data_IF_534952806258
#
_entry.id   IF_534952806258
#
_cell.length_a   1.000
_cell.length_b   1.000
_cell.length_c   1.000
_cell.angle_alpha   90.00
_cell.angle_beta   90.00
_cell.angle_gamma   90.00
#
_symmetry.space_group_name_H-M   'P 1'
#
loop_
_entity.id
_entity.type
_entity.pdbx_description
1 polymer ?
#
# COMPACT_ATOMS: atom_id res chain seq x y z
N UNK A 1 -32.63 -6.99 15.08
CA UNK A 1 -31.88 -6.04 14.36
C UNK A 1 -30.23 -5.87 15.11
N UNK A 2 -29.34 -6.74 14.84
CA UNK A 2 -28.26 -7.01 14.66
C UNK A 2 -27.58 -5.34 14.71
N UNK A 3 -27.06 -4.51 15.14
CA UNK A 3 -26.70 -3.54 14.95
C UNK A 3 -25.00 -3.98 14.35
N UNK A 4 -24.91 -3.65 12.70
CA UNK A 4 -23.44 -3.84 11.99
C UNK A 4 -22.76 -2.98 13.04
N UNK A 5 -21.11 -3.18 13.61
CA UNK A 5 -20.04 -2.80 13.73
C UNK A 5 -19.49 -2.51 12.72
N UNK A 6 -18.89 -1.07 12.13
CA UNK A 6 -18.20 -0.83 11.10
C UNK A 6 -17.40 -0.69 11.15
N UNK A 7 -16.52 -1.02 12.37
CA UNK A 7 -15.52 -0.54 13.04
C UNK A 7 -14.46 -2.51 12.46
N UNK A 8 -15.80 -3.17 12.95
CA UNK A 8 -15.06 -4.55 12.27
C UNK A 8 -14.92 -5.02 11.21
N UNK A 9 -15.24 -4.09 10.31
CA UNK A 9 -15.55 -5.06 9.06
C UNK A 9 -14.19 -4.60 8.37
N UNK A 10 -12.98 -5.49 8.13
CA UNK A 10 -12.25 -6.17 7.53
C UNK A 10 -12.19 -5.20 5.79
N UNK A 11 -11.82 -3.93 5.48
CA UNK A 11 -12.12 -3.91 4.24
C UNK A 11 -12.28 -5.17 3.03
N UNK A 12 -12.96 -5.58 2.68
CA UNK A 12 -13.09 -7.26 1.68
C UNK A 12 -12.68 -6.72 0.21
N UNK A 13 -12.31 -5.30 -0.27
CA UNK A 13 -11.85 -4.78 -1.46
C UNK A 13 -10.65 -4.27 -1.49
N UNK A 14 -9.71 -4.61 -2.29
CA UNK A 14 -8.25 -4.11 -2.50
C UNK A 14 -8.85 -2.97 -2.94
N UNK A 15 -7.64 -1.90 -2.81
CA UNK A 15 -7.00 -0.44 -3.24
C UNK A 15 -5.96 -1.28 -4.12
N UNK A 16 -6.25 -0.79 -5.09
CA UNK A 16 -4.95 -1.16 -6.03
C UNK A 16 -4.27 0.39 -6.69
N UNK A 17 -3.17 0.99 -6.38
CA UNK A 17 -2.66 2.11 -6.77
C UNK A 17 -1.74 1.84 -7.69
N UNK A 18 -1.77 2.31 -8.77
CA UNK A 18 -0.07 2.35 -10.07
C UNK A 18 0.47 3.94 -9.48
N UNK A 19 1.97 3.21 -9.21
CA UNK A 19 3.20 3.62 -8.79
C UNK A 19 3.94 4.03 -9.92
N UNK A 20 4.22 5.73 -10.06
CA UNK A 20 5.10 6.35 -10.31
C UNK A 20 6.07 7.46 -10.61
N UNK A 21 6.17 8.32 -11.46
CA UNK A 21 7.01 9.39 -11.24
C UNK A 21 6.45 10.58 -10.18
N UNK A 22 5.53 10.60 -10.02
CA UNK A 22 4.39 11.72 -8.95
C UNK A 22 4.55 10.74 -7.43
N UNK A 23 4.63 9.67 -7.92
CA UNK A 23 4.95 8.86 -5.82
C UNK A 23 6.55 8.26 -5.42
N UNK A 24 7.39 8.89 -6.38
CA UNK A 24 8.83 8.25 -6.41
C UNK A 24 9.68 8.46 -4.43
N UNK A 25 8.68 8.60 -3.57
CA UNK A 25 9.55 8.36 -2.38
C UNK A 25 8.88 7.58 -1.62
N UNK A 26 9.28 7.05 -0.41
CA UNK A 26 8.74 6.48 0.79
C UNK A 26 7.99 6.56 1.20
N UNK A 27 7.48 8.16 1.95
CA UNK A 27 6.47 9.21 2.13
C UNK A 27 5.44 9.22 1.29
N UNK A 28 5.61 9.41 0.43
CA UNK A 28 4.46 9.30 -0.86
C UNK A 28 3.61 7.82 -0.34
N UNK A 29 4.50 7.12 -0.77
CA UNK A 29 3.76 5.65 -0.72
C UNK A 29 2.74 5.59 1.04
N UNK A 30 4.05 5.97 2.17
CA UNK A 30 3.29 6.25 3.12
C UNK A 30 1.93 6.93 3.45
N UNK A 31 1.86 7.91 2.66
CA UNK A 31 0.85 8.99 2.40
C UNK A 31 -0.55 8.14 1.85
N UNK A 32 -0.48 7.22 0.72
CA UNK A 32 -1.15 6.59 0.09
C UNK A 32 -1.42 5.25 0.74
N UNK A 33 -0.88 4.82 1.30
CA UNK A 33 -0.93 3.37 2.88
C UNK A 33 -2.31 3.90 3.37
N UNK A 34 -1.85 5.73 4.02
CA UNK A 34 -3.00 5.86 5.10
C UNK A 34 -4.14 6.45 4.50
N UNK A 35 -4.00 6.80 3.43
CA UNK A 35 -5.29 6.97 2.67
C UNK A 35 -6.09 5.46 2.33
N UNK A 36 -5.45 4.77 2.42
CA UNK A 36 -5.90 2.98 2.61
C UNK A 36 -5.43 2.19 1.08
N UNK A 37 -4.90 2.32 0.32
CA UNK A 37 -4.23 1.81 -0.66
C UNK A 37 -3.42 0.46 0.09
N UNK A 38 -4.25 -0.55 -0.64
CA UNK A 38 -3.59 -2.32 -0.18
C UNK A 38 -2.48 -3.05 -1.27
N UNK A 39 -2.21 -2.53 -2.31
CA UNK A 39 -1.70 -2.71 -3.19
C UNK A 39 -0.96 -1.84 -4.17
N UNK A 40 0.04 -2.14 -4.97
CA UNK A 40 0.52 -1.43 -5.70
C UNK A 40 0.74 -1.79 -6.89
N UNK A 41 0.97 -1.24 -7.88
CA UNK A 41 1.02 -1.66 -9.32
C UNK A 41 2.31 -0.81 -9.96
N UNK A 42 3.07 -1.56 -10.42
CA UNK A 42 4.44 -1.39 -11.06
C UNK A 42 3.90 -1.58 -12.29
N UNK A 43 4.28 -0.35 -13.15
CA UNK A 43 3.65 -0.16 -14.81
C UNK A 43 5.24 -0.40 -15.63
N UNK A 44 5.51 -2.00 -16.24
CA UNK A 44 6.67 -2.11 -16.53
C UNK A 44 6.91 -1.42 -18.06
N UNK A 45 5.61 -1.01 -18.92
CA UNK A 45 5.72 -0.78 -20.11
C UNK A 45 6.65 0.57 -20.25
N UNK A 46 6.71 1.24 -18.91
CA UNK A 46 7.58 2.51 -19.08
C UNK A 46 8.57 3.18 -17.90
N UNK A 47 9.76 3.15 -17.56
CA UNK A 47 10.63 3.15 -16.51
C UNK A 47 11.79 2.02 -16.48
N UNK A 48 13.31 2.45 -15.96
CA UNK A 48 14.12 1.09 -15.82
C UNK A 48 14.02 0.53 -14.70
N UNK A 49 14.90 -0.76 -14.60
CA UNK A 49 14.88 -1.57 -13.48
C UNK A 49 15.28 -1.13 -12.48
N UNK A 50 16.02 -0.01 -12.31
CA UNK A 50 16.61 0.50 -11.05
C UNK A 50 15.30 1.41 -10.45
N UNK A 51 14.87 2.11 -11.37
CA UNK A 51 13.46 3.22 -10.60
C UNK A 51 12.45 2.12 -9.93
N UNK A 52 12.05 1.30 -10.83
CA UNK A 52 11.20 0.38 -10.32
C UNK A 52 12.06 -0.49 -9.02
N UNK A 53 12.97 -1.11 -9.66
CA UNK A 53 13.24 -1.69 -7.99
C UNK A 53 13.66 -0.25 -6.53
N UNK A 54 14.01 0.68 -6.91
CA UNK A 54 13.57 1.97 -5.58
C UNK A 54 11.97 1.31 -5.27
N UNK A 55 11.14 2.18 -5.93
CA UNK A 55 9.54 1.59 -5.60
C UNK A 55 9.67 0.79 -4.96
N UNK A 56 9.76 -0.48 -4.96
CA UNK A 56 9.59 -1.94 -4.35
C UNK A 56 10.14 -1.41 -2.96
N UNK A 57 11.47 -0.93 -2.84
CA UNK A 57 12.01 -0.75 -1.69
C UNK A 57 11.34 -0.04 -0.83
N UNK A 58 11.23 0.74 -0.73
CA UNK A 58 10.27 2.07 -0.56
C UNK A 58 8.78 0.92 -0.28
N UNK A 59 8.11 0.52 -0.99
CA UNK A 59 7.02 -0.02 -0.59
C UNK A 59 7.16 -1.31 0.57
N UNK A 60 7.97 -1.78 0.48
CA UNK A 60 9.11 -2.43 1.65
C UNK A 60 8.98 -1.95 3.03
N UNK A 61 9.87 -0.73 3.18
CA UNK A 61 9.74 -0.30 4.53
C UNK A 61 8.33 0.15 4.96
N UNK A 62 7.54 0.83 4.21
CA UNK A 62 6.37 1.43 4.61
C UNK A 62 5.18 0.46 5.06
N UNK A 63 5.65 -1.16 4.76
CA UNK A 63 5.03 -2.47 5.10
C UNK A 63 5.58 -2.64 6.39
N UNK A 64 6.98 -2.66 6.39
CA UNK A 64 7.68 -2.92 7.42
C UNK A 64 7.44 -2.27 8.79
N UNK A 65 7.10 -0.74 8.79
CA UNK A 65 7.11 0.18 9.62
C UNK A 65 5.71 0.14 9.95
N UNK A 66 4.83 -0.13 9.19
CA UNK A 66 3.41 -0.28 9.62
C UNK A 66 2.42 -1.42 9.88
N UNK A 67 3.71 -2.89 9.73
CA UNK A 67 3.13 -4.13 10.22
C UNK A 67 3.08 -4.18 11.97
N UNK A 68 3.79 -3.83 12.28
CA UNK A 68 4.08 -3.65 13.97
C UNK A 68 3.16 -3.03 14.48
N UNK A 69 2.49 -1.77 13.86
CA UNK A 69 1.21 -0.83 14.50
C UNK A 69 -0.12 -1.08 14.27
N UNK A 70 -0.35 -2.17 13.53
CA UNK A 70 -1.97 -3.42 13.27
C UNK A 70 -1.73 -4.52 13.01
N UNK A 71 -2.35 -5.40 13.51
CA UNK A 71 -2.63 -6.70 14.15
C UNK A 71 -3.85 -7.35 12.98
N UNK A 72 -3.73 -6.21 12.21
CA UNK A 72 -5.45 -6.64 11.00
C UNK A 72 -4.94 -6.59 9.84
N UNK A 73 -3.47 -6.74 9.33
CA UNK A 73 -3.50 -7.32 8.30
C UNK A 73 -3.41 -8.33 7.57
N UNK A 74 -4.12 -9.31 7.53
CA UNK A 74 -3.86 -10.27 6.60
C UNK A 74 -2.63 -10.41 5.83
N UNK A 75 -2.10 -11.63 6.16
CA UNK A 75 -0.85 -11.86 4.91
C UNK A 75 -0.80 -12.52 3.03
N UNK A 76 -1.06 -11.21 2.72
CA UNK A 76 -1.12 -11.79 1.29
C UNK A 76 -0.07 -11.09 0.32
#
# INVERSE_FOLDING_TARGET
>A
MTTIDLKEKMKRTKIITTIGPSTHSAEAIEELFNCGMTTIRLNFSHGDHKEQGARIVWAKQVREKNWKTNLNFTRY
#
